data_IF_138586029780
#
_entry.id   IF_138586029780
#
_cell.length_a   1.000
_cell.length_b   1.000
_cell.length_c   1.000
_cell.angle_alpha   90.00
_cell.angle_beta   90.00
_cell.angle_gamma   90.00
#
_symmetry.space_group_name_H-M   'P 1'
#
loop_
_entity.id
_entity.type
_entity.pdbx_description
1 polymer ?
#
# COMPACT_ATOMS: atom_id res chain seq x y z
N UNK A 1 -15.68 -11.31 -4.48
CA UNK A 1 -16.21 -8.90 -4.50
C UNK A 1 -16.01 -8.88 -3.24
N UNK A 2 -16.75 -8.90 -1.52
CA UNK A 2 -16.18 -8.44 -0.38
C UNK A 2 -15.08 -8.13 0.40
N UNK A 3 -14.26 -9.68 -0.37
CA UNK A 3 -13.03 -9.97 0.39
C UNK A 3 -11.58 -8.26 -0.12
N UNK A 4 -11.99 -7.51 -0.92
CA UNK A 4 -10.69 -7.20 -0.96
C UNK A 4 -11.24 -5.24 -0.93
N UNK A 5 -12.52 -5.25 -0.50
CA UNK A 5 -13.51 -3.96 0.46
C UNK A 5 -12.72 -3.98 1.53
N UNK A 6 -12.98 -5.35 2.07
CA UNK A 6 -12.70 -5.54 3.35
C UNK A 6 -11.02 -5.49 4.08
N UNK A 7 -10.13 -5.45 2.63
CA UNK A 7 -8.64 -5.37 3.06
C UNK A 7 -8.44 -3.63 2.97
N UNK A 8 -9.03 -3.13 2.09
CA UNK A 8 -9.28 -1.64 1.95
C UNK A 8 -9.20 -1.26 3.19
N UNK A 9 -10.67 -1.63 3.73
CA UNK A 9 -10.78 -0.63 5.04
C UNK A 9 -9.80 -0.91 6.18
N UNK A 10 -9.43 -2.30 5.95
CA UNK A 10 -8.40 -2.84 7.20
C UNK A 10 -7.22 -2.00 7.06
N UNK A 11 -6.36 -1.47 6.25
CA UNK A 11 -5.58 -0.66 5.52
C UNK A 11 -5.88 0.98 6.03
N UNK A 12 -7.22 1.15 5.59
CA UNK A 12 -7.59 2.61 5.68
C UNK A 12 -7.63 2.88 7.38
N UNK A 13 -7.87 1.61 8.15
CA UNK A 13 -8.21 1.67 9.41
C UNK A 13 -6.97 2.07 10.39
N UNK A 14 -5.79 0.89 9.56
CA UNK A 14 -4.70 0.95 10.41
C UNK A 14 -3.98 2.55 9.90
N UNK A 15 -4.10 3.10 8.93
CA UNK A 15 -3.57 4.69 8.96
C UNK A 15 -4.40 5.69 9.36
N UNK A 16 -5.71 5.45 9.60
CA UNK A 16 -6.54 6.45 10.26
C UNK A 16 -6.30 6.76 11.89
N UNK A 17 -6.06 5.28 12.46
CA UNK A 17 -5.80 5.42 13.92
C UNK A 17 -4.47 6.38 14.44
N UNK A 18 -3.24 6.42 13.79
CA UNK A 18 -2.45 7.01 14.05
C UNK A 18 -2.59 8.44 13.84
N UNK A 19 -2.97 9.20 12.52
CA UNK A 19 -3.64 10.12 11.86
C UNK A 19 -4.18 10.60 13.27
N UNK A 20 -5.09 10.53 13.74
CA UNK A 20 -6.19 10.98 14.76
C UNK A 20 -5.61 11.40 15.87
N UNK A 21 -4.94 10.52 16.20
CA UNK A 21 -3.58 10.15 17.64
C UNK A 21 -2.68 11.57 17.57
N UNK A 22 -2.36 11.52 16.96
CA UNK A 22 -1.09 13.08 15.83
C UNK A 22 -2.40 14.35 16.15
N UNK A 23 -3.25 14.13 15.28
CA UNK A 23 -3.84 15.28 14.96
C UNK A 23 -4.38 15.51 16.69
N UNK A 24 -4.97 14.62 17.30
CA UNK A 24 -5.46 15.07 18.99
C UNK A 24 -4.54 16.35 19.61
N UNK A 25 -3.05 15.30 19.84
CA UNK A 25 -1.65 15.40 20.19
C UNK A 25 -1.18 17.30 19.87
N UNK A 26 -1.26 17.36 18.65
CA UNK A 26 -0.61 18.61 17.94
C UNK A 26 -1.99 19.69 18.77
N UNK A 27 -3.32 19.34 18.34
CA UNK A 27 -4.34 20.43 19.04
C UNK A 27 -4.00 20.18 20.41
N UNK A 28 -3.91 20.05 21.02
CA UNK A 28 -3.63 19.80 22.44
C UNK A 28 -2.46 20.55 22.55
N UNK A 29 -1.19 20.35 22.48
CA UNK A 29 -0.11 21.54 22.57
C UNK A 29 -0.50 22.93 21.96
N UNK A 30 -1.22 23.02 20.75
CA UNK A 30 -1.78 24.18 20.50
C UNK A 30 -2.47 25.30 21.07
N UNK A 31 -3.44 24.45 21.99
CA UNK A 31 -3.98 24.81 23.34
C UNK A 31 -3.49 25.32 24.12
N UNK A 32 -2.63 24.54 24.62
CA UNK A 32 -1.29 24.49 25.45
C UNK A 32 -0.04 26.17 25.45
N UNK A 33 -0.06 25.69 23.80
CA UNK A 33 1.04 27.02 23.93
C UNK A 33 0.37 28.22 23.20
N UNK A 34 -0.81 28.21 22.48
CA UNK A 34 -1.37 29.59 21.80
C UNK A 34 -2.56 29.83 22.65
N UNK A 35 -2.59 30.98 22.15
CA UNK A 35 -4.03 31.87 22.48
C UNK A 35 -5.33 31.39 21.25
N UNK A 36 -6.22 30.71 21.96
CA UNK A 36 -7.77 30.26 21.44
C UNK A 36 -7.51 30.34 20.12
N UNK A 37 -7.86 31.81 19.57
CA UNK A 37 -7.19 32.57 17.85
C UNK A 37 -6.50 31.75 17.23
N UNK A 38 -4.91 31.63 17.59
CA UNK A 38 -3.95 31.05 16.57
C UNK A 38 -4.25 29.16 16.11
N UNK A 39 -4.81 28.78 17.55
CA UNK A 39 -5.10 27.60 17.66
C UNK A 39 -6.31 26.83 16.74
N UNK A 40 -6.83 28.53 17.01
CA UNK A 40 -8.49 27.89 15.89
C UNK A 40 -8.63 27.93 14.20
N UNK A 41 -7.33 29.29 13.86
CA UNK A 41 -7.27 28.97 12.64
C UNK A 41 -6.55 28.30 12.02
N UNK A 42 -5.11 27.26 12.87
CA UNK A 42 -4.86 26.62 12.27
C UNK A 42 -5.47 25.22 12.39
N UNK A 43 -6.22 24.46 13.54
CA UNK A 43 -6.92 23.95 12.99
C UNK A 43 -7.97 23.74 11.91
N UNK A 44 -8.33 25.63 11.75
CA UNK A 44 -9.26 25.37 10.51
C UNK A 44 -8.41 25.25 9.14
N UNK A 45 -7.70 25.53 9.23
CA UNK A 45 -6.41 25.96 7.87
C UNK A 45 -6.34 24.03 8.03
N UNK A 46 -5.96 23.32 8.60
CA UNK A 46 -5.81 21.71 8.56
C UNK A 46 -7.23 21.41 8.22
N UNK A 47 -8.40 21.15 8.68
CA UNK A 47 -9.77 20.66 8.05
C UNK A 47 -9.72 21.02 6.66
N UNK A 48 -9.80 22.39 6.40
CA UNK A 48 -9.90 22.95 4.84
C UNK A 48 -8.99 21.96 4.13
N UNK A 49 -7.95 21.74 4.09
CA UNK A 49 -6.82 21.02 3.52
C UNK A 49 -7.22 19.79 3.69
N UNK A 50 -7.54 18.67 4.44
CA UNK A 50 -7.93 17.64 4.55
C UNK A 50 -8.85 17.30 3.63
N UNK A 51 -10.18 18.40 3.75
CA UNK A 51 -10.81 18.14 3.35
C UNK A 51 -10.80 18.02 1.65
N UNK A 52 -9.99 18.99 1.44
CA UNK A 52 -9.66 19.08 -0.14
C UNK A 52 -9.22 18.10 -1.04
N UNK A 53 -8.33 17.58 -0.30
CA UNK A 53 -7.11 15.83 -0.39
C UNK A 53 -8.12 14.76 -0.45
N UNK A 54 -9.35 15.44 0.56
CA UNK A 54 -10.05 13.58 0.43
C UNK A 54 -11.04 14.10 -0.66
N UNK A 55 -11.95 15.14 -1.05
CA UNK A 55 -12.26 15.46 -2.54
C UNK A 55 -11.44 15.24 -3.47
N UNK A 56 -10.16 15.56 -3.41
CA UNK A 56 -9.45 15.39 -4.37
C UNK A 56 -9.24 13.84 -4.62
N UNK A 57 -8.85 13.30 -3.59
CA UNK A 57 -8.54 11.54 -3.65
C UNK A 57 -10.22 10.70 -3.69
N UNK A 58 -11.14 11.36 -3.72
CA UNK A 58 -12.16 10.55 -4.05
C UNK A 58 -12.47 10.89 -5.91
N UNK A 59 -12.46 12.06 -6.44
CA UNK A 59 -12.59 12.39 -7.65
C UNK A 59 -11.86 11.28 -8.31
N UNK A 60 -10.49 11.47 -7.98
CA UNK A 60 -9.24 10.58 -8.73
C UNK A 60 -9.67 9.39 -8.76
N UNK A 61 -10.57 8.76 -7.65
CA UNK A 61 -10.52 7.01 -7.41
C UNK A 61 -11.70 6.72 -8.07
N UNK A 62 -13.16 8.55 -8.35
CA UNK A 62 -14.14 7.68 -9.26
C UNK A 62 -13.65 8.30 -10.58
N UNK A 63 -13.12 8.47 -11.24
CA UNK A 63 -12.28 8.87 -12.45
C UNK A 63 -11.36 7.83 -13.11
N UNK A 64 -10.71 6.95 -12.23
CA UNK A 64 -9.97 5.50 -12.33
C UNK A 64 -10.85 4.92 -12.92
N UNK A 65 -10.39 4.76 -14.51
CA UNK A 65 -11.24 4.17 -15.42
C UNK A 65 -11.88 2.58 -15.00
N UNK A 66 -13.20 1.59 -14.52
CA UNK A 66 -12.32 -0.06 -14.75
C UNK A 66 -12.01 -0.52 -15.72
N UNK A 67 -10.51 -0.71 -15.52
CA UNK A 67 -10.12 -1.66 -16.56
C UNK A 67 -10.82 -3.03 -16.62
N UNK A 68 -11.43 -3.77 -18.03
CA UNK A 68 -11.41 -5.39 -17.94
C UNK A 68 -10.85 -6.20 -17.42
N UNK A 69 -11.11 -7.38 -16.86
CA UNK A 69 -10.24 -8.12 -16.68
C UNK A 69 -9.35 -8.59 -17.97
N UNK A 70 -10.18 -8.54 -18.89
CA UNK A 70 -9.83 -9.00 -20.42
C UNK A 70 -8.22 -8.00 -20.92
N UNK A 71 -8.17 -6.81 -20.19
CA UNK A 71 -7.41 -5.75 -20.83
C UNK A 71 -6.02 -6.09 -20.03
N UNK A 72 -6.22 -6.88 -18.70
CA UNK A 72 -4.93 -7.35 -17.64
C UNK A 72 -4.39 -8.33 -18.33
N UNK A 73 -4.77 -9.07 -19.09
CA UNK A 73 -4.71 -10.48 -19.33
C UNK A 73 -3.87 -10.45 -20.91
N UNK A 74 -4.47 -9.36 -21.18
CA UNK A 74 -3.86 -8.88 -22.56
C UNK A 74 -2.09 -8.22 -22.71
N UNK A 75 -2.23 -7.18 -21.13
CA UNK A 75 -1.26 -6.76 -21.41
C UNK A 75 -0.35 -7.28 -20.85
N UNK A 76 -0.58 -8.54 -19.87
CA UNK A 76 0.59 -9.27 -19.67
C UNK A 76 1.16 -9.76 -20.53
N UNK A 77 -0.02 -10.51 -21.67
CA UNK A 77 0.63 -11.48 -22.89
C UNK A 77 1.24 -10.67 -23.95
N UNK A 78 1.04 -9.04 -23.97
CA UNK A 78 1.46 -8.21 -24.93
C UNK A 78 2.68 -8.12 -24.32
N UNK A 79 2.87 -7.38 -22.98
CA UNK A 79 4.09 -7.13 -22.16
C UNK A 79 5.48 -8.44 -22.70
N UNK A 80 4.54 -10.16 -22.22
CA UNK A 80 5.23 -11.23 -22.53
C UNK A 80 5.78 -11.48 -23.70
N UNK A 81 5.08 -10.98 -24.96
CA UNK A 81 5.34 -10.81 -25.83
C UNK A 81 6.75 -10.00 -26.64
N UNK A 82 6.58 -8.92 -25.71
CA UNK A 82 7.90 -7.82 -25.85
C UNK A 82 9.06 -7.91 -25.21
N UNK A 83 8.77 -8.61 -23.90
CA UNK A 83 10.45 -9.34 -23.17
C UNK A 83 10.76 -10.65 -23.75
N UNK A 84 12.04 -10.44 -24.11
CA UNK A 84 12.84 -11.47 -24.54
C UNK A 84 12.89 -12.52 -23.48
N UNK A 85 11.83 -13.51 -24.07
CA UNK A 85 11.82 -15.00 -23.16
C UNK A 85 13.26 -15.57 -22.86
N UNK A 86 13.98 -15.26 -21.30
CA UNK A 86 15.12 -16.25 -21.72
C UNK A 86 14.24 -17.61 -21.44
N UNK A 87 14.39 -18.76 -22.19
CA UNK A 87 13.85 -20.05 -21.77
C UNK A 87 14.07 -20.51 -19.96
N UNK A 88 13.18 -20.60 -19.91
CA UNK A 88 12.76 -20.80 -17.89
C UNK A 88 14.01 -22.09 -17.60
N UNK A 89 15.09 -22.28 -17.68
CA UNK A 89 16.30 -23.72 -17.21
C UNK A 89 15.19 -23.70 -16.22
N UNK A 90 14.42 -25.33 -15.91
CA UNK A 90 14.11 -25.22 -15.06
C UNK A 90 15.24 -26.36 -13.94
N UNK A 91 15.61 -25.19 -12.87
CA UNK A 91 16.67 -26.12 -12.05
C UNK A 91 16.71 -27.64 -11.61
N UNK A 92 15.24 -27.90 -11.20
CA UNK A 92 14.78 -29.22 -11.29
C UNK A 92 14.83 -30.33 -12.65
N UNK A 93 14.67 -29.88 -13.47
CA UNK A 93 14.82 -30.76 -14.87
C UNK A 93 15.90 -32.25 -14.58
N UNK A 94 15.33 -33.39 -14.77
CA UNK A 94 16.11 -34.77 -14.79
C UNK A 94 17.19 -34.76 -15.60
N UNK A 95 18.35 -34.84 -15.11
CA UNK A 95 19.90 -34.51 -15.29
C UNK A 95 20.76 -33.32 -14.73
N UNK A 96 20.10 -32.62 -13.99
CA UNK A 96 20.37 -30.96 -13.44
C UNK A 96 20.51 -31.47 -11.57
N UNK A 97 21.91 -31.73 -11.09
CA UNK A 97 21.84 -31.50 -9.62
C UNK A 97 21.60 -30.33 -9.53
N UNK A 98 20.76 -30.07 -8.20
CA UNK A 98 20.10 -28.72 -8.05
C UNK A 98 21.16 -28.42 -7.05
N UNK A 99 21.67 -27.30 -7.57
CA UNK A 99 22.62 -26.65 -7.04
C UNK A 99 22.00 -26.28 -5.46
N UNK A 100 22.58 -27.49 -4.00
CA UNK A 100 22.32 -27.26 -2.92
C UNK A 100 22.75 -26.12 -2.41
N UNK A 101 21.95 -25.29 -1.56
CA UNK A 101 21.58 -23.61 -0.93
C UNK A 101 23.08 -24.59 0.10
N UNK A 102 23.95 -24.26 0.38
CA UNK A 102 24.75 -24.23 2.09
C UNK A 102 23.78 -24.96 2.77
N UNK A 103 23.63 -25.75 3.18
CA UNK A 103 22.37 -26.10 4.14
C UNK A 103 23.14 -25.87 5.65
N UNK A 104 22.65 -25.24 6.39
CA UNK A 104 23.58 -25.05 7.97
C UNK A 104 23.01 -25.95 8.44
N UNK A 105 24.35 -26.81 8.87
CA UNK A 105 24.86 -27.78 9.70
C UNK A 105 23.68 -28.19 10.77
N UNK A 106 22.93 -29.86 10.88
CA UNK A 106 21.88 -29.79 11.70
C UNK A 106 23.04 -30.41 12.95
N UNK A 107 22.75 -30.42 14.44
CA UNK A 107 23.18 -30.95 15.32
C UNK A 107 22.44 -31.72 15.34
N UNK A 108 23.51 -33.17 15.09
CA UNK A 108 23.23 -34.67 15.28
C UNK A 108 22.94 -34.89 17.23
N UNK A 109 22.10 -35.17 18.09
CA UNK A 109 21.96 -35.39 19.67
C UNK A 109 23.13 -36.21 19.77
N UNK A 110 24.10 -36.51 20.76
CA UNK A 110 25.13 -37.47 21.02
C UNK A 110 24.34 -38.17 22.23
#
# INVERSE_FOLDING_TARGET
MTGDANRLRDGLARLLRPAGLLLFLVTEILLAEGGSLSAAVALAATAAAGSALAVASLISARCAAPVPRTRVRTAIRDRERRTAFLPQRDPDAKGRRRPRAPGRALPTAA
#
